data_IF_093569494665
#
_entry.id   IF_093569494665
#
_cell.length_a   1.000
_cell.length_b   1.000
_cell.length_c   1.000
_cell.angle_alpha   90.00
_cell.angle_beta   90.00
_cell.angle_gamma   90.00
#
_symmetry.space_group_name_H-M   'P 1'
#
loop_
_entity.id
_entity.type
_entity.pdbx_description
1 polymer ?
#
# COMPACT_ATOMS: atom_id res chain seq x y z
N UNK A 1 7.48 4.31 -29.15
CA UNK A 1 7.95 2.63 -28.85
C UNK A 1 7.21 1.55 -28.83
N UNK A 2 7.23 0.41 -28.68
CA UNK A 2 6.35 -0.79 -28.79
C UNK A 2 6.11 -0.74 -26.99
N UNK A 3 5.12 -1.27 -26.46
CA UNK A 3 4.51 -1.33 -24.97
C UNK A 3 5.58 -2.15 -24.50
N UNK A 4 6.04 -2.21 -23.15
CA UNK A 4 6.57 -3.24 -22.72
C UNK A 4 6.24 -4.28 -22.08
N UNK A 5 6.86 -5.36 -22.58
CA UNK A 5 6.14 -6.74 -21.88
C UNK A 5 5.88 -7.28 -20.67
N UNK A 6 4.92 -8.01 -20.18
CA UNK A 6 4.87 -8.52 -18.71
C UNK A 6 5.87 -8.98 -18.24
N UNK A 7 6.64 -9.66 -19.22
CA UNK A 7 7.85 -10.63 -18.67
C UNK A 7 8.88 -9.22 -18.38
N UNK A 8 9.23 -8.31 -18.95
CA UNK A 8 10.50 -7.33 -19.06
C UNK A 8 9.69 -6.11 -17.51
N UNK A 9 8.45 -5.96 -17.57
CA UNK A 9 7.61 -5.52 -16.49
C UNK A 9 8.06 -6.51 -14.96
N UNK A 10 7.92 -7.46 -15.58
CA UNK A 10 8.06 -8.82 -14.09
C UNK A 10 9.51 -8.44 -13.70
N UNK A 11 10.34 -8.47 -14.37
CA UNK A 11 11.88 -8.27 -14.07
C UNK A 11 12.29 -6.81 -13.72
N UNK A 12 11.55 -5.78 -13.71
CA UNK A 12 11.59 -4.39 -13.54
C UNK A 12 11.52 -4.37 -12.16
N UNK A 13 13.06 -3.96 -11.73
CA UNK A 13 12.65 -4.17 -9.79
C UNK A 13 12.15 -2.81 -9.30
N UNK A 14 10.45 -2.88 -8.28
CA UNK A 14 9.73 -2.04 -7.77
C UNK A 14 9.80 -2.08 -6.23
N UNK A 15 9.56 -1.03 -5.72
CA UNK A 15 8.96 -0.42 -4.60
C UNK A 15 7.75 -0.38 -4.41
N UNK A 16 6.91 -1.43 -3.17
CA UNK A 16 5.28 -1.35 -3.11
C UNK A 16 5.45 -0.58 -1.71
N UNK A 17 4.82 0.23 -2.02
CA UNK A 17 4.54 1.37 -0.32
C UNK A 17 3.25 1.88 -0.22
N UNK A 18 2.41 0.98 -0.70
CA UNK A 18 1.09 0.83 -0.40
C UNK A 18 0.21 -0.33 -0.49
N UNK A 19 0.38 -1.54 0.21
CA UNK A 19 -0.18 -2.17 0.20
C UNK A 19 -0.56 -3.16 1.88
N UNK A 20 -1.90 -3.16 1.34
CA UNK A 20 -2.27 -3.69 3.18
C UNK A 20 -2.36 -5.65 3.05
N UNK A 21 -1.68 -5.83 4.60
CA UNK A 21 -1.91 -6.78 5.13
C UNK A 21 -3.51 -7.66 4.83
N UNK A 22 -4.25 -7.09 5.36
CA UNK A 22 -5.41 -7.31 5.58
C UNK A 22 -6.20 -7.52 3.67
N UNK A 23 -5.70 -7.49 3.04
CA UNK A 23 -6.28 -7.42 1.72
C UNK A 23 -5.81 -7.59 0.86
N UNK A 24 -4.38 -8.08 1.43
CA UNK A 24 -3.39 -9.77 0.22
C UNK A 24 -3.04 -10.78 0.84
N UNK A 25 -3.84 -11.74 1.69
CA UNK A 25 -3.69 -12.86 1.92
C UNK A 25 -4.01 -14.41 0.58
N UNK A 26 -3.22 -14.79 0.66
CA UNK A 26 -3.57 -15.90 -0.36
C UNK A 26 -4.82 -16.56 0.17
N UNK A 27 -5.64 -16.99 -1.36
CA UNK A 27 -7.05 -17.83 -0.65
C UNK A 27 -6.80 -19.39 0.11
N UNK A 28 -5.57 -19.78 -0.46
CA UNK A 28 -5.04 -21.27 0.15
C UNK A 28 -4.60 -20.70 1.60
N UNK A 29 -3.86 -20.03 2.01
CA UNK A 29 -3.94 -19.38 3.36
C UNK A 29 -5.21 -19.26 4.10
N UNK A 30 -5.94 -18.45 3.88
CA UNK A 30 -7.27 -18.73 4.63
C UNK A 30 -8.24 -19.58 4.57
N UNK A 31 -8.23 -20.73 3.28
CA UNK A 31 -8.95 -22.12 3.47
C UNK A 31 -8.28 -22.80 4.67
N UNK A 32 -6.93 -22.91 4.59
CA UNK A 32 -6.14 -23.58 5.62
C UNK A 32 -6.50 -23.31 7.30
N UNK A 33 -5.87 -21.55 7.09
CA UNK A 33 -5.90 -20.91 8.40
C UNK A 33 -7.70 -21.25 9.11
N UNK A 34 -9.18 -21.48 8.35
CA UNK A 34 -10.12 -21.15 8.31
C UNK A 34 -10.46 -22.86 8.78
N UNK A 35 -9.88 -23.75 8.17
CA UNK A 35 -9.77 -25.19 9.48
C UNK A 35 -9.59 -25.20 10.65
N UNK A 36 -7.81 -24.54 10.58
CA UNK A 36 -7.48 -24.34 11.92
C UNK A 36 -8.11 -23.60 13.10
N UNK A 37 -8.50 -22.31 12.85
CA UNK A 37 -9.00 -21.51 13.64
C UNK A 37 -10.69 -21.96 13.73
N UNK A 38 -11.19 -22.57 13.25
CA UNK A 38 -12.63 -22.97 13.57
C UNK A 38 -13.40 -21.63 12.50
N UNK A 39 -13.05 -21.30 11.54
CA UNK A 39 -13.32 -20.13 10.77
C UNK A 39 -14.35 -20.51 9.75
N UNK A 40 -15.82 -19.58 9.88
CA UNK A 40 -16.48 -20.32 7.80
C UNK A 40 -15.65 -19.25 7.73
N UNK A 41 -15.34 -19.71 6.18
CA UNK A 41 -14.96 -19.13 4.82
C UNK A 41 -16.38 -19.29 3.99
N UNK A 42 -16.66 -18.31 2.67
CA UNK A 42 -17.53 -17.77 2.29
C UNK A 42 -17.37 -18.81 0.72
N UNK A 43 -16.57 -19.65 0.40
CA UNK A 43 -16.22 -20.36 -0.40
C UNK A 43 -15.36 -22.06 0.04
N UNK A 44 -15.75 -23.00 -0.44
CA UNK A 44 -14.86 -24.51 0.00
C UNK A 44 -13.77 -24.45 -0.54
N UNK A 45 -13.06 -23.74 -1.50
CA UNK A 45 -11.52 -24.14 -1.81
C UNK A 45 -10.97 -22.75 -2.56
N UNK A 46 -9.56 -22.52 -2.37
CA UNK A 46 -9.22 -21.60 -3.19
C UNK A 46 -9.36 -20.72 -4.23
N UNK A 47 -9.91 -21.45 -4.92
CA UNK A 47 -10.40 -20.59 -6.68
C UNK A 47 -11.66 -19.84 -6.00
N UNK A 48 -12.43 -20.71 -5.68
CA UNK A 48 -13.84 -20.52 -5.65
C UNK A 48 -13.95 -19.15 -4.34
N UNK A 49 -12.73 -18.97 -3.64
CA UNK A 49 -12.57 -17.97 -2.75
C UNK A 49 -11.64 -16.82 -3.09
N UNK A 50 -11.18 -17.08 -4.30
CA UNK A 50 -10.46 -15.67 -5.03
C UNK A 50 -11.28 -14.96 -5.92
N UNK A 51 -12.38 -16.08 -6.57
CA UNK A 51 -13.57 -15.19 -6.93
C UNK A 51 -14.56 -14.11 -6.00
N UNK A 52 -15.11 -15.01 -5.04
CA UNK A 52 -15.86 -14.14 -4.30
C UNK A 52 -14.82 -13.15 -3.22
N UNK A 53 -13.57 -12.81 -3.07
CA UNK A 53 -12.78 -11.87 -2.68
C UNK A 53 -12.45 -10.71 -3.35
N UNK A 54 -12.49 -10.98 -4.52
CA UNK A 54 -12.20 -10.21 -5.71
C UNK A 54 -13.32 -9.47 -6.19
N UNK A 55 -13.14 -8.00 -5.97
CA UNK A 55 -13.92 -7.16 -5.57
C UNK A 55 -14.68 -5.69 -6.81
N UNK A 56 -15.26 -6.60 -7.76
CA UNK A 56 -15.11 -6.05 -9.44
C UNK A 56 -16.33 -5.31 -9.53
N UNK A 57 -17.54 -5.57 -8.31
CA UNK A 57 -18.95 -5.39 -8.37
C UNK A 57 -19.39 -4.15 -7.01
N UNK A 58 -18.24 -3.95 -6.39
CA UNK A 58 -18.37 -2.57 -5.23
C UNK A 58 -19.10 -1.24 -6.08
N UNK A 59 -19.74 -0.71 -5.13
CA UNK A 59 -20.34 0.77 -5.69
C UNK A 59 -19.87 1.91 -5.10
N UNK A 60 -18.71 1.70 -4.28
CA UNK A 60 -18.32 2.76 -3.46
C UNK A 60 -17.03 2.04 -2.36
N UNK A 61 -16.39 3.01 -1.95
CA UNK A 61 -15.67 2.69 -0.90
C UNK A 61 -15.82 1.44 0.01
N UNK A 62 -16.71 2.15 0.86
CA UNK A 62 -17.56 1.60 1.65
C UNK A 62 -18.05 -0.11 1.50
N UNK A 63 -18.41 -0.35 0.16
CA UNK A 63 -18.73 -1.50 -0.25
C UNK A 63 -17.37 -2.34 -0.03
N UNK A 64 -16.61 -1.88 -0.90
CA UNK A 64 -15.09 -2.73 -1.38
C UNK A 64 -14.42 -2.94 0.04
N UNK A 65 -14.81 -2.01 1.36
CA UNK A 65 -14.16 -2.64 2.42
C UNK A 65 -15.26 -3.63 3.73
N UNK A 66 -15.79 -4.57 3.12
CA UNK A 66 -17.04 -4.85 3.60
C UNK A 66 -16.21 -6.46 3.60
N UNK A 67 -15.11 -7.02 2.89
CA UNK A 67 -14.99 -8.32 2.66
C UNK A 67 -13.50 -8.30 3.51
N UNK A 68 -13.55 -7.72 3.79
CA UNK A 68 -12.26 -7.13 5.24
C UNK A 68 -12.66 -8.08 6.37
N UNK A 69 -14.03 -8.35 6.74
CA UNK A 69 -14.23 -8.93 8.00
C UNK A 69 -13.96 -10.10 8.03
N UNK A 70 -13.89 -11.11 6.64
CA UNK A 70 -13.43 -12.19 6.35
C UNK A 70 -12.10 -12.54 6.48
N UNK A 71 -10.78 -11.67 5.91
CA UNK A 71 -9.62 -12.10 6.22
C UNK A 71 -9.00 -11.68 7.61
N UNK A 72 -9.45 -10.49 8.03
CA UNK A 72 -9.48 -10.29 9.42
C UNK A 72 -9.73 -11.51 10.78
N UNK A 73 -10.99 -12.22 10.39
CA UNK A 73 -11.16 -13.54 10.59
C UNK A 73 -10.38 -14.61 10.91
N UNK A 74 -9.23 -14.42 9.86
CA UNK A 74 -8.35 -15.47 10.50
C UNK A 74 -6.20 -14.77 10.66
N UNK A 75 -6.64 -13.42 11.17
CA UNK A 75 -5.53 -12.68 11.25
C UNK A 75 -5.53 -12.32 12.66
N UNK A 76 -5.66 -13.47 13.61
CA UNK A 76 -5.76 -13.38 15.20
C UNK A 76 -5.23 -13.77 16.06
N UNK A 77 -3.56 -14.31 15.45
CA UNK A 77 -2.93 -15.25 15.78
C UNK A 77 -1.52 -14.61 15.47
N UNK A 78 -0.65 -14.81 16.42
CA UNK A 78 0.68 -14.78 16.13
C UNK A 78 1.14 -15.43 14.99
N UNK A 79 1.36 -16.40 14.84
CA UNK A 79 1.38 -17.39 13.41
C UNK A 79 1.03 -17.26 12.40
N UNK A 80 -0.45 -16.94 12.52
CA UNK A 80 -0.79 -16.77 11.54
C UNK A 80 -0.77 -15.07 10.53
N UNK A 81 -0.65 -14.49 11.89
CA UNK A 81 -0.14 -12.69 10.86
C UNK A 81 1.40 -12.79 10.35
N UNK A 82 2.40 -13.97 11.23
CA UNK A 82 3.82 -13.84 11.10
C UNK A 82 3.71 -14.63 9.34
N UNK A 83 3.00 -15.85 8.84
CA UNK A 83 3.10 -16.73 7.93
C UNK A 83 2.12 -15.62 6.62
N UNK A 84 1.30 -15.05 7.29
CA UNK A 84 0.67 -14.11 6.12
C UNK A 84 1.77 -13.14 5.55
N UNK A 85 2.19 -12.20 6.32
CA UNK A 85 3.35 -11.47 6.48
C UNK A 85 4.66 -12.15 5.28
N UNK A 86 4.91 -13.15 5.76
CA UNK A 86 5.93 -13.75 5.01
C UNK A 86 5.17 -14.24 3.55
N UNK A 87 4.28 -14.70 3.39
CA UNK A 87 3.53 -14.82 1.90
C UNK A 87 3.38 -13.80 1.32
N UNK A 88 3.10 -12.39 1.78
CA UNK A 88 3.04 -11.56 1.09
C UNK A 88 4.15 -10.85 0.32
N UNK A 89 5.19 -10.97 1.25
CA UNK A 89 6.32 -10.79 0.94
C UNK A 89 7.28 -11.75 -0.54
N UNK A 90 7.19 -12.77 -0.19
CA UNK A 90 7.48 -14.00 -0.94
C UNK A 90 7.15 -13.90 -2.03
N UNK A 91 5.27 -13.48 -2.55
CA UNK A 91 4.94 -13.41 -3.50
C UNK A 91 5.49 -11.95 -4.41
N UNK A 92 5.70 -11.08 -3.53
CA UNK A 92 6.11 -9.57 -4.23
C UNK A 92 7.49 -9.44 -4.42
N UNK A 93 8.04 -10.51 -3.91
CA UNK A 93 9.54 -10.78 -4.82
C UNK A 93 9.85 -11.24 -5.69
N UNK A 94 8.82 -12.56 -6.16
CA UNK A 94 8.71 -13.43 -7.30
C UNK A 94 7.82 -12.32 -8.68
N UNK A 95 7.37 -11.51 -7.64
CA UNK A 95 6.72 -10.22 -8.54
C UNK A 95 7.80 -9.04 -9.52
N UNK A 96 9.46 -9.19 -8.52
CA UNK A 96 10.14 -8.18 -8.84
C UNK A 96 10.20 -6.97 -7.96
N UNK A 97 9.51 -6.91 -6.59
CA UNK A 97 9.92 -6.09 -5.66
C UNK A 97 10.66 -6.40 -4.79
N UNK A 98 11.54 -5.19 -4.71
CA UNK A 98 12.94 -5.00 -3.94
C UNK A 98 12.77 -4.86 -2.50
N UNK A 99 11.53 -3.64 -2.28
CA UNK A 99 11.25 -2.96 -1.35
C UNK A 99 9.74 -3.58 -0.87
N UNK A 100 9.15 -3.56 0.22
CA UNK A 100 7.66 -3.26 0.62
C UNK A 100 7.18 -2.78 1.66
N UNK A 101 6.41 -1.98 1.86
CA UNK A 101 5.72 -1.15 3.19
C UNK A 101 4.81 -1.65 3.33
N UNK A 102 4.45 -2.80 4.11
CA UNK A 102 3.29 -3.78 4.73
C UNK A 102 2.21 -2.74 5.59
N UNK A 103 1.20 -2.45 5.34
CA UNK A 103 0.30 -1.77 6.03
C UNK A 103 -0.53 -2.05 6.53
N UNK A 104 -1.51 -2.21 7.85
CA UNK A 104 -2.64 -2.72 8.65
C UNK A 104 -2.54 -2.18 9.60
N UNK A 105 -3.85 -2.65 10.38
CA UNK A 105 -4.61 -1.49 12.02
C UNK A 105 -4.18 -2.80 12.60
N UNK A 106 -3.18 -3.12 13.37
CA UNK A 106 -3.06 -3.69 14.57
C UNK A 106 -4.18 -3.90 15.56
N UNK A 107 -5.16 -3.17 15.55
CA UNK A 107 -6.25 -2.66 16.82
C UNK A 107 -7.27 -3.54 15.94
N UNK A 108 -7.23 -4.23 15.08
CA UNK A 108 -8.25 -5.21 14.15
C UNK A 108 -7.35 -6.62 14.66
N UNK A 109 -6.58 -6.87 14.78
CA UNK A 109 -6.29 -7.91 15.30
C UNK A 109 -6.17 -8.49 16.37
N UNK A 110 -6.82 -8.14 17.51
CA UNK A 110 -6.28 -8.20 18.75
C UNK A 110 -8.13 -8.34 19.40
N UNK A 111 -8.80 -8.82 18.69
CA UNK A 111 -9.80 -9.41 19.16
C UNK A 111 -10.06 -10.56 19.55
N UNK A 112 -9.01 -11.50 19.28
CA UNK A 112 -9.11 -12.86 20.72
C UNK A 112 -7.98 -13.18 21.02
N UNK A 113 -7.47 -11.97 21.76
CA UNK A 113 -6.24 -12.00 22.74
C UNK A 113 -5.11 -11.33 22.55
N UNK A 114 -4.53 -11.07 21.41
CA UNK A 114 -3.10 -10.91 21.42
C UNK A 114 -3.57 -8.61 21.71
N UNK A 115 -1.94 -8.76 22.22
CA UNK A 115 -1.64 -7.23 22.34
C UNK A 115 -1.46 -6.76 21.33
N UNK A 116 -1.51 -5.13 21.38
CA UNK A 116 -1.26 -4.36 20.19
C UNK A 116 -0.01 -5.12 19.81
N UNK A 117 1.33 -5.23 20.63
CA UNK A 117 2.72 -5.62 20.28
C UNK A 117 2.85 -6.72 19.58
N UNK A 118 1.81 -7.73 19.82
CA UNK A 118 1.98 -9.44 19.53
C UNK A 118 1.65 -8.86 18.34
N UNK A 119 0.97 -8.08 18.17
CA UNK A 119 -0.09 -7.83 16.51
C UNK A 119 0.99 -6.70 15.77
N UNK A 120 2.24 -6.21 16.01
CA UNK A 120 3.03 -5.40 15.10
C UNK A 120 4.61 -6.62 15.08
N UNK A 121 5.06 -7.18 16.06
CA UNK A 121 5.95 -8.00 15.89
C UNK A 121 5.25 -9.18 15.05
N UNK A 122 4.72 -10.11 15.15
CA UNK A 122 4.68 -10.97 14.17
C UNK A 122 4.64 -11.24 13.11
N UNK A 123 4.00 -9.90 12.34
CA UNK A 123 4.25 -9.54 10.73
C UNK A 123 5.97 -9.12 10.83
N UNK A 124 6.35 -8.33 11.60
CA UNK A 124 8.02 -7.91 11.45
C UNK A 124 8.65 -9.49 11.31
N UNK A 125 8.31 -10.67 12.21
CA UNK A 125 9.01 -11.70 12.03
C UNK A 125 8.38 -12.43 10.82
N UNK A 126 7.46 -12.59 10.15
CA UNK A 126 7.30 -13.08 8.79
C UNK A 126 8.16 -12.09 7.75
N UNK A 127 8.17 -11.04 7.66
CA UNK A 127 8.94 -10.46 7.21
C UNK A 127 10.39 -9.97 7.28
N UNK A 128 11.31 -10.35 8.13
CA UNK A 128 12.55 -10.34 8.64
C UNK A 128 12.92 -12.12 7.60
N UNK A 129 11.67 -13.10 8.01
CA UNK A 129 12.39 -14.48 7.11
C UNK A 129 12.42 -13.92 6.07
N UNK A 130 11.32 -13.46 5.26
CA UNK A 130 11.25 -13.27 3.62
C UNK A 130 12.42 -12.48 3.47
N UNK A 131 13.23 -11.45 4.04
CA UNK A 131 14.50 -10.71 4.15
C UNK A 131 15.43 -11.34 3.50
N UNK A 132 15.30 -12.86 4.56
CA UNK A 132 16.30 -13.54 4.74
C UNK A 132 16.46 -14.55 3.31
N UNK A 133 15.60 -14.86 2.80
CA UNK A 133 15.45 -16.03 2.17
C UNK A 133 15.05 -15.60 0.47
N UNK A 134 14.40 -14.59 0.27
CA UNK A 134 14.35 -13.85 -1.22
C UNK A 134 14.71 -12.68 -1.41
N UNK A 135 15.75 -11.65 -0.39
CA UNK A 135 16.43 -10.55 -0.78
C UNK A 135 15.69 -9.45 -0.44
N UNK A 136 14.45 -9.36 -0.16
CA UNK A 136 13.14 -8.38 -0.31
C UNK A 136 13.29 -7.86 1.20
N UNK A 137 13.76 -6.76 1.05
CA UNK A 137 13.89 -5.30 2.35
C UNK A 137 11.68 -5.43 2.13
N UNK A 138 11.28 -5.63 3.35
CA UNK A 138 10.12 -5.62 4.23
C UNK A 138 9.65 -4.63 5.68
N UNK A 139 9.09 -3.99 5.48
CA UNK A 139 8.79 -2.86 6.48
C UNK A 139 7.65 -2.83 6.86
N UNK A 140 6.85 -2.26 7.84
CA UNK A 140 5.68 -2.00 8.45
C UNK A 140 5.19 -0.90 8.82
N UNK A 141 4.18 -0.39 8.11
CA UNK A 141 3.25 1.13 8.59
C UNK A 141 2.12 0.66 9.28
N UNK A 142 1.93 0.90 11.09
CA UNK A 142 1.11 0.71 11.49
C UNK A 142 -0.07 1.94 10.67
N UNK A 143 -1.32 1.29 10.68
CA UNK A 143 -2.07 1.76 10.68
C UNK A 143 -3.40 2.34 11.28
N UNK A 144 -3.98 3.49 11.49
CA UNK A 144 -5.50 4.07 12.18
C UNK A 144 -6.43 3.96 11.27
N UNK A 145 -7.94 3.65 11.86
CA UNK A 145 -8.94 3.72 11.35
C UNK A 145 -9.83 4.92 11.38
N UNK A 146 -10.13 5.85 10.37
CA UNK A 146 -10.95 7.07 10.36
C UNK A 146 -11.81 7.26 10.90
N UNK A 147 -12.66 6.34 10.43
CA UNK A 147 -14.02 5.92 11.77
C UNK A 147 -14.00 5.16 13.14
N UNK A 148 -12.70 5.15 13.83
CA UNK A 148 -12.74 5.04 15.12
C UNK A 148 -12.45 6.33 16.03
N UNK A 149 -12.17 6.01 17.18
CA UNK A 149 -12.21 7.40 17.80
C UNK A 149 -10.55 7.50 17.92
N UNK A 150 -10.70 9.52 17.74
CA UNK A 150 -9.20 9.60 17.61
C UNK A 150 -7.92 9.02 18.64
N UNK A 151 -8.67 9.15 19.82
CA UNK A 151 -7.94 8.10 21.37
C UNK A 151 -7.07 7.21 20.63
N UNK A 152 -7.78 6.18 19.92
CA UNK A 152 -7.32 5.08 19.33
C UNK A 152 -6.44 4.93 18.02
N UNK A 153 -6.24 6.39 17.27
CA UNK A 153 -5.57 6.47 16.69
C UNK A 153 -3.73 7.38 17.38
N UNK A 154 -4.18 7.93 18.49
CA UNK A 154 -3.56 8.46 19.13
C UNK A 154 -2.39 7.16 19.98
N UNK A 155 -2.81 5.94 20.32
CA UNK A 155 -2.29 4.96 20.89
C UNK A 155 -1.73 4.09 19.81
N UNK A 156 -1.86 4.49 18.49
CA UNK A 156 -1.54 3.53 17.87
C UNK A 156 -0.19 4.46 16.81
N UNK A 157 -0.40 5.43 17.28
CA UNK A 157 0.84 6.51 16.85
C UNK A 157 1.64 6.36 18.07
N UNK A 158 1.48 6.16 18.61
CA UNK A 158 2.49 5.96 20.63
C UNK A 158 3.42 4.45 19.95
N UNK A 159 2.18 3.25 19.68
CA UNK A 159 2.75 2.28 18.95
C UNK A 159 3.96 2.42 18.04
N UNK A 160 3.72 2.71 16.96
CA UNK A 160 4.54 2.84 16.08
C UNK A 160 6.02 3.65 16.17
N UNK A 161 5.50 4.47 17.05
CA UNK A 161 6.85 5.56 17.72
C UNK A 161 7.66 4.27 18.52
N UNK A 162 7.39 3.68 19.16
CA UNK A 162 7.87 2.67 19.88
C UNK A 162 8.65 1.54 19.15
N UNK A 163 7.84 1.14 18.22
CA UNK A 163 8.64 0.18 16.87
C UNK A 163 9.32 0.90 15.94
N UNK A 164 9.69 2.49 15.99
CA UNK A 164 10.35 2.62 14.93
C UNK A 164 12.04 2.39 14.40
N UNK A 165 12.60 1.36 15.94
CA UNK A 165 14.05 1.12 15.45
C UNK A 165 13.73 -0.20 15.33
N UNK A 166 12.89 -1.01 15.07
CA UNK A 166 12.36 -2.44 14.91
C UNK A 166 11.87 -3.24 13.75
N UNK A 167 11.42 -2.01 12.58
CA UNK A 167 11.03 -2.29 11.43
C UNK A 167 9.39 -1.68 11.29
N UNK A 168 8.97 -0.85 11.92
CA UNK A 168 8.37 0.45 11.44
C UNK A 168 8.62 1.36 11.01
N UNK A 169 8.06 1.53 9.74
CA UNK A 169 8.80 2.55 9.11
C UNK A 169 8.16 4.22 9.34
N UNK A 170 6.23 4.23 9.54
CA UNK A 170 5.54 4.69 9.48
C UNK A 170 4.18 4.51 9.68
N UNK A 171 3.00 5.76 10.31
CA UNK A 171 2.06 5.85 10.41
C UNK A 171 0.88 6.25 9.23
N UNK A 172 -0.17 5.76 9.01
CA UNK A 172 -1.07 6.36 8.40
C UNK A 172 -2.40 5.47 8.81
N UNK A 173 -3.41 6.79 8.25
CA UNK A 173 -4.37 6.78 8.69
C UNK A 173 -5.57 6.40 7.02
N UNK A 174 -6.30 5.26 7.35
CA UNK A 174 -7.13 4.16 6.25
C UNK A 174 -8.51 4.55 6.82
N UNK A 175 -9.44 3.83 6.03
CA UNK A 175 -10.80 3.32 6.18
C UNK A 175 -11.57 4.30 5.49
N UNK A 176 -13.46 4.18 5.65
CA UNK A 176 -14.04 5.09 4.53
C UNK A 176 -13.83 6.58 5.03
N UNK A 177 -13.43 6.94 3.82
CA UNK A 177 -13.56 8.52 3.62
C UNK A 177 -14.67 9.27 4.18
N UNK A 178 -15.48 9.16 3.21
CA UNK A 178 -16.34 10.29 3.41
C UNK A 178 -17.34 10.44 5.09
N UNK A 179 -17.68 11.81 5.33
CA UNK A 179 -18.07 11.75 6.82
C UNK A 179 -16.66 11.64 7.79
N UNK A 180 -15.40 11.00 7.61
CA UNK A 180 -14.80 10.22 8.34
C UNK A 180 -13.21 11.44 8.24
N UNK A 181 -13.04 13.11 8.10
CA UNK A 181 -12.11 13.78 7.93
C UNK A 181 -11.14 13.40 8.87
N UNK A 182 -9.70 13.51 7.83
CA UNK A 182 -8.44 13.10 8.66
C UNK A 182 -8.04 14.01 9.65
N UNK A 183 -8.66 15.06 9.15
CA UNK A 183 -8.09 16.27 10.44
C UNK A 183 -8.62 16.16 12.30
N UNK A 184 -9.82 15.02 12.36
CA UNK A 184 -9.99 14.71 13.72
C UNK A 184 -8.87 14.00 14.13
N UNK A 185 -7.83 13.00 13.58
CA UNK A 185 -7.04 12.39 13.84
C UNK A 185 -5.20 13.34 14.00
N UNK A 186 -5.47 15.00 13.78
CA UNK A 186 -4.03 15.50 13.61
C UNK A 186 -3.19 15.60 15.36
N UNK A 187 -3.76 14.84 16.08
CA UNK A 187 -2.85 14.83 17.16
C UNK A 187 -1.53 13.49 17.49
N UNK A 188 -2.51 12.52 16.74
CA UNK A 188 -1.47 10.98 15.78
C UNK A 188 -0.43 11.64 15.07
N UNK A 189 -0.67 12.24 14.12
CA UNK A 189 0.05 12.49 13.11
C UNK A 189 1.40 13.73 14.03
N UNK A 190 0.77 14.87 14.47
CA UNK A 190 1.38 15.03 14.80
C UNK A 190 2.61 14.89 16.24
N UNK A 191 1.95 14.09 16.92
CA UNK A 191 3.10 12.99 17.50
C UNK A 191 3.77 11.91 17.14
N UNK A 192 3.82 11.42 16.09
CA UNK A 192 4.11 10.43 15.01
C UNK A 192 5.51 11.53 14.44
N UNK A 193 5.09 12.32 14.02
CA UNK A 193 6.09 13.28 13.20
C UNK A 193 6.89 14.31 13.95
N UNK A 194 6.23 14.51 15.32
CA UNK A 194 7.90 15.31 16.75
C UNK A 194 8.41 13.96 17.48
N UNK A 195 8.50 12.41 17.04
CA UNK A 195 9.00 11.90 17.65
C UNK A 195 9.73 11.19 16.33
N UNK A 196 9.97 12.30 14.88
CA UNK A 196 10.58 11.34 13.86
C UNK A 196 9.97 10.44 12.90
N UNK A 197 9.14 10.07 13.29
CA UNK A 197 8.05 9.09 12.23
C UNK A 197 7.62 9.31 10.98
N UNK A 198 7.74 8.84 10.03
CA UNK A 198 7.57 9.04 8.59
C UNK A 198 5.61 9.31 8.85
N UNK A 199 5.44 9.57 7.84
CA UNK A 199 3.49 9.66 7.71
C UNK A 199 2.67 9.64 6.45
N UNK A 200 2.28 8.37 5.92
CA UNK A 200 1.29 8.92 5.12
C UNK A 200 -0.29 8.58 5.11
N UNK A 201 -0.67 9.13 4.63
CA UNK A 201 -2.31 9.37 4.71
C UNK A 201 -3.64 9.17 3.33
N UNK A 202 -3.98 8.14 3.61
CA UNK A 202 -5.57 7.77 2.41
C UNK A 202 -5.76 9.17 2.18
N UNK A 203 -6.24 9.63 1.48
CA UNK A 203 -6.88 10.71 0.74
C UNK A 203 -7.29 10.79 -0.45
N UNK A 204 -8.38 11.76 -1.05
CA UNK A 204 -8.88 11.74 -2.08
C UNK A 204 -9.30 10.85 -3.11
N UNK A 205 -9.74 9.65 -2.32
CA UNK A 205 -10.21 7.90 -2.78
C UNK A 205 -11.50 8.23 -2.74
N UNK A 206 -12.69 8.33 -1.46
CA UNK A 206 -13.64 8.50 -1.05
C UNK A 206 -14.31 9.59 -1.58
N UNK A 207 -13.70 10.76 -1.12
CA UNK A 207 -13.93 12.55 -0.86
C UNK A 207 -12.92 13.16 -1.92
N UNK A 208 -13.50 14.76 -1.97
CA UNK A 208 -12.81 15.18 -3.14
C UNK A 208 -11.33 15.54 -2.31
N UNK A 209 -10.49 16.66 -3.33
CA UNK A 209 -9.43 17.44 -2.93
C UNK A 209 -9.15 17.91 -1.95
N UNK A 210 -10.50 18.49 -0.78
CA UNK A 210 -10.16 18.79 0.38
C UNK A 210 -9.85 17.63 1.55
N UNK A 211 -10.27 16.46 1.06
CA UNK A 211 -9.61 15.76 2.14
C UNK A 211 -7.56 15.19 1.59
N UNK A 212 -7.39 15.66 0.50
CA UNK A 212 -5.77 15.77 -0.02
C UNK A 212 -5.49 16.71 0.81
N UNK A 213 -6.37 17.80 1.18
CA UNK A 213 -5.27 19.34 1.44
C UNK A 213 -5.60 19.43 3.11
N UNK A 214 -6.55 18.24 3.57
CA UNK A 214 -6.25 17.86 5.21
C UNK A 214 -5.49 16.80 5.63
N UNK A 215 -4.75 15.88 5.06
CA UNK A 215 -4.12 15.05 4.73
C UNK A 215 -2.36 16.27 5.14
N UNK A 216 -2.14 16.95 3.72
CA UNK A 216 -1.30 17.77 3.80
C UNK A 216 -1.15 18.49 4.44
N UNK A 217 -1.67 19.08 4.89
CA UNK A 217 -1.59 20.60 6.10
C UNK A 217 -1.89 20.59 6.88
N UNK A 218 -3.08 19.18 7.62
CA UNK A 218 -3.06 19.63 8.90
C UNK A 218 -2.36 18.09 9.47
N UNK A 219 -2.48 17.06 8.54
CA UNK A 219 -1.84 16.00 8.99
C UNK A 219 -0.15 16.18 8.97
N UNK A 220 0.33 16.65 7.82
CA UNK A 220 1.53 16.98 7.77
C UNK A 220 1.98 15.52 6.98
N UNK A 221 1.48 14.59 6.05
CA UNK A 221 1.87 13.62 5.42
C UNK A 221 2.89 13.87 4.40
N UNK A 222 4.06 13.13 4.51
CA UNK A 222 4.97 12.75 3.40
C UNK A 222 4.35 12.40 2.21
N UNK A 223 3.76 11.52 2.26
CA UNK A 223 2.85 10.41 0.76
C UNK A 223 1.50 10.52 1.23
N UNK A 224 0.45 10.65 0.13
CA UNK A 224 -0.79 10.22 0.05
C UNK A 224 -1.11 9.63 -0.45
N UNK A 225 -1.71 8.38 -0.25
CA UNK A 225 -2.41 7.45 -1.01
C UNK A 225 -3.54 7.96 -1.90
N UNK A 226 -3.64 7.24 -2.66
CA UNK A 226 -4.27 7.44 -3.98
C UNK A 226 -4.24 8.48 -4.62
N UNK A 227 -4.67 9.67 -3.70
CA UNK A 227 -4.62 10.89 -4.60
C UNK A 227 -5.44 11.64 -5.17
N UNK A 228 -6.41 10.33 -6.12
CA UNK A 228 -7.37 9.98 -7.18
C UNK A 228 -7.08 11.81 -7.45
N UNK A 229 -8.59 11.98 -6.07
CA UNK A 229 -9.28 13.24 -6.82
C UNK A 229 -8.25 14.61 -6.56
N UNK A 230 -7.27 14.68 -6.34
CA UNK A 230 -6.31 15.82 -5.87
C UNK A 230 -5.97 16.48 -7.82
N UNK A 231 -6.64 16.20 -8.08
CA UNK A 231 -6.80 17.13 -9.56
C UNK A 231 -7.63 17.89 -9.97
N UNK A 232 -8.67 18.29 -8.86
CA UNK A 232 -9.97 18.78 -8.64
C UNK A 232 -9.65 20.52 -7.88
N UNK A 233 -8.03 20.34 -7.97
CA UNK A 233 -7.65 21.72 -6.84
C UNK A 233 -6.12 21.66 -7.22
N UNK A 234 -5.82 22.94 -8.40
CA UNK A 234 -4.93 23.04 -9.08
C UNK A 234 -3.72 23.48 -8.07
N UNK A 235 -4.30 24.75 -7.37
CA UNK A 235 -3.28 25.07 -6.19
C UNK A 235 -2.76 23.77 -5.37
N UNK A 236 -3.62 23.18 -5.23
CA UNK A 236 -3.15 22.07 -3.99
C UNK A 236 -2.26 21.28 -4.99
N UNK A 237 -2.73 20.81 -6.47
CA UNK A 237 -1.38 19.82 -6.71
C UNK A 237 -0.46 20.49 -7.29
N UNK A 238 -0.12 21.88 -7.38
CA UNK A 238 0.89 22.43 -7.57
C UNK A 238 1.88 22.66 -6.18
N UNK A 239 1.20 22.44 -5.46
CA UNK A 239 1.84 22.96 -3.54
C UNK A 239 2.29 21.49 -3.52
N UNK A 240 2.03 20.21 -3.86
CA UNK A 240 1.99 18.70 -3.48
C UNK A 240 3.68 18.74 -4.72
N UNK A 241 3.43 19.15 -6.15
CA UNK A 241 4.43 19.27 -7.10
C UNK A 241 5.56 19.88 -6.30
N UNK A 242 5.79 20.69 -6.06
CA UNK A 242 6.81 21.66 -5.36
C UNK A 242 7.49 21.22 -4.09
N UNK A 243 6.64 20.38 -3.56
CA UNK A 243 7.32 19.75 -2.16
C UNK A 243 7.38 18.23 -2.30
N UNK A 244 7.50 18.41 -3.88
CA UNK A 244 7.97 16.28 -4.13
C UNK A 244 6.85 15.62 -3.36
N UNK A 245 6.00 15.91 -2.40
CA UNK A 245 4.82 15.31 -2.10
C UNK A 245 4.79 13.73 -2.97
N UNK A 246 4.93 12.44 -2.79
CA UNK A 246 4.50 11.26 -3.62
C UNK A 246 3.15 10.87 -3.44
N UNK A 247 2.41 10.99 -4.74
CA UNK A 247 1.36 9.92 -4.55
C UNK A 247 1.42 8.59 -5.16
N UNK A 248 0.44 7.67 -3.91
CA UNK A 248 0.55 6.61 -3.43
C UNK A 248 -0.47 6.08 -4.74
N UNK A 249 -0.22 5.91 -6.10
CA UNK A 249 -1.12 5.61 -6.63
C UNK A 249 -1.64 3.90 -6.69
N UNK A 250 -2.76 3.53 -6.88
CA UNK A 250 -3.79 2.41 -7.04
C UNK A 250 -4.26 2.24 -8.04
N UNK A 251 -3.91 2.01 -9.42
CA UNK A 251 -5.41 1.95 -10.74
C UNK A 251 -5.92 1.48 -10.35
N UNK A 252 -6.03 -0.29 -10.21
CA UNK A 252 -7.30 -0.97 -9.90
C UNK A 252 -8.58 -0.86 -8.94
N UNK A 253 -7.18 -0.47 -7.68
CA UNK A 253 -8.24 0.11 -6.78
C UNK A 253 -9.25 1.11 -7.04
N UNK A 254 -8.69 1.63 -7.44
CA UNK A 254 -9.09 3.15 -7.76
C UNK A 254 -10.24 2.99 -8.80
N UNK A 255 -10.05 2.35 -9.64
CA UNK A 255 -11.64 1.63 -10.60
C UNK A 255 -12.68 1.10 -10.16
N UNK A 256 -11.83 -0.07 -8.98
CA UNK A 256 -13.06 -0.87 -8.09
C UNK A 256 -13.64 0.21 -7.02
N UNK A 257 -12.76 1.26 -6.17
CA UNK A 257 -13.50 1.57 -5.12
C UNK A 257 -14.49 2.94 -6.11
N UNK A 258 -14.45 3.03 -7.42
CA UNK A 258 -15.38 4.65 -8.37
C UNK A 258 -14.34 5.71 -8.01
N UNK A 259 -13.57 5.63 -7.15
CA UNK A 259 -12.39 7.02 -7.26
C UNK A 259 -12.21 7.44 -8.75
N UNK A 260 -11.87 6.37 -9.35
CA UNK A 260 -11.94 6.62 -11.58
C UNK A 260 -13.01 5.87 -11.58
N UNK A 261 -13.38 6.65 -13.11
CA UNK A 261 -14.27 5.49 -13.83
C UNK A 261 -13.42 4.06 -14.39
N UNK A 262 -12.45 4.59 -15.26
CA UNK A 262 -11.79 3.40 -16.22
C UNK A 262 -9.69 3.94 -15.40
N UNK A 263 -9.28 2.64 -15.82
CA UNK A 263 -7.96 3.42 -16.23
C UNK A 263 -7.99 4.34 -17.23
N UNK A 264 -8.16 4.17 -18.37
CA UNK A 264 -7.67 5.16 -19.41
C UNK A 264 -8.18 6.57 -18.84
N UNK A 265 -9.11 6.72 -17.91
CA UNK A 265 -9.37 8.04 -17.65
C UNK A 265 -9.14 8.81 -16.40
N UNK A 266 -8.40 7.43 -15.29
CA UNK A 266 -6.95 7.82 -14.44
C UNK A 266 -6.24 8.91 -14.67
N UNK A 267 -6.26 10.00 -13.59
CA UNK A 267 -5.46 11.19 -13.62
C UNK A 267 -4.19 10.77 -13.77
N UNK A 268 -3.48 9.94 -13.44
CA UNK A 268 -2.18 9.38 -13.17
C UNK A 268 -1.10 9.56 -14.45
N UNK A 269 -1.65 9.77 -15.61
CA UNK A 269 -0.92 10.15 -16.93
C UNK A 269 -0.56 11.80 -16.78
N UNK A 270 -1.78 12.11 -16.60
CA UNK A 270 -1.85 13.53 -16.15
C UNK A 270 -0.98 13.98 -15.21
N UNK A 271 -0.87 13.50 -13.76
CA UNK A 271 -0.22 13.69 -12.94
C UNK A 271 1.86 13.95 -13.07
N UNK A 272 1.90 12.40 -13.86
CA UNK A 272 3.04 12.18 -14.91
C UNK A 272 3.58 13.12 -15.41
N UNK A 273 3.02 13.60 -16.68
CA UNK A 273 3.19 14.21 -17.27
C UNK A 273 3.17 16.00 -16.59
N UNK A 274 2.74 16.47 -15.96
CA UNK A 274 3.33 17.69 -15.29
C UNK A 274 4.09 17.58 -14.30
N UNK A 275 4.88 16.46 -13.99
CA UNK A 275 6.22 15.93 -13.28
C UNK A 275 5.95 15.75 -11.83
N UNK A 276 4.56 15.37 -10.93
CA UNK A 276 4.38 15.05 -9.92
C UNK A 276 5.16 13.62 -9.63
N UNK A 277 5.38 13.79 -7.93
CA UNK A 277 5.84 12.34 -7.85
C UNK A 277 5.23 11.11 -7.91
N UNK A 278 5.27 10.18 -8.54
CA UNK A 278 3.70 9.40 -8.71
C UNK A 278 4.58 8.10 -8.52
N UNK A 279 4.09 7.14 -7.69
CA UNK A 279 4.44 5.84 -7.57
C UNK A 279 2.97 4.74 -7.50
N UNK A 280 3.10 3.51 -8.43
CA UNK A 280 2.70 2.28 -8.53
C UNK A 280 2.24 1.33 -7.37
N UNK A 281 0.95 1.39 -6.99
CA UNK A 281 1.39 0.30 -5.67
C UNK A 281 0.00 -0.29 -6.23
N UNK A 282 -0.14 -1.83 -5.33
CA UNK A 282 -1.39 -2.65 -5.63
C UNK A 282 -2.46 -2.50 -4.92
N UNK A 283 -2.47 -1.65 -3.49
CA UNK A 283 -3.30 -1.76 -2.13
C UNK A 283 -3.81 -3.05 -1.72
N UNK A 284 -4.47 -3.63 -2.23
CA UNK A 284 -4.89 -5.09 -1.95
C UNK A 284 -4.71 -5.59 -3.06
N UNK A 285 -3.85 -6.68 -2.69
CA UNK A 285 -3.52 -8.10 -3.57
C UNK A 285 -4.82 -8.72 -3.95
N UNK A 286 -5.22 -9.55 -2.93
CA UNK A 286 -6.45 -10.73 -3.20
C UNK A 286 -7.69 -9.44 -3.54
N UNK A 287 -7.99 -8.53 -2.73
CA UNK A 287 -9.09 -7.68 -3.21
C UNK A 287 -8.95 -7.32 -4.31
N UNK A 288 -8.20 -6.79 -4.91
CA UNK A 288 -8.31 -6.04 -6.29
C UNK A 288 -7.63 -7.25 -7.85
N UNK A 289 -7.08 -8.42 -6.92
CA UNK A 289 -6.87 -9.56 -7.98
C UNK A 289 -5.61 -9.19 -8.50
N UNK A 290 -4.72 -8.26 -7.94
CA UNK A 290 -3.52 -7.82 -9.09
C UNK A 290 -2.10 -8.14 -8.28
N UNK A 291 -1.41 -7.94 -8.81
CA UNK A 291 0.17 -7.91 -8.56
C UNK A 291 0.88 -6.66 -8.97
N UNK A 292 2.00 -6.41 -8.81
CA UNK A 292 2.07 -4.93 -8.87
C UNK A 292 2.45 -4.62 -10.65
N UNK A 293 3.22 -5.91 -11.12
CA UNK A 293 3.22 -5.97 -12.53
C UNK A 293 1.80 -5.80 -12.89
N UNK A 294 1.15 -5.94 -12.71
CA UNK A 294 -0.50 -5.99 -13.56
C UNK A 294 -0.68 -4.61 -13.56
N UNK A 295 -0.42 -3.96 -12.27
CA UNK A 295 -0.19 -2.39 -12.15
C UNK A 295 0.61 -1.52 -13.43
N UNK A 296 1.68 -1.78 -13.18
CA UNK A 296 2.68 -1.60 -14.41
C UNK A 296 2.00 -1.71 -15.68
N UNK A 297 1.23 -3.33 -15.88
CA UNK A 297 0.84 -3.47 -16.94
C UNK A 297 -0.23 -2.49 -17.69
N UNK A 298 -1.32 -2.04 -16.63
CA UNK A 298 -2.59 -0.89 -16.93
C UNK A 298 -2.09 0.15 -17.21
N UNK A 299 -0.58 0.70 -16.65
CA UNK A 299 -0.20 1.79 -17.20
C UNK A 299 0.01 1.72 -18.62
N UNK A 300 0.96 0.75 -18.89
CA UNK A 300 1.67 0.89 -20.15
C UNK A 300 0.44 0.59 -21.23
N UNK A 301 -0.58 0.12 -20.79
CA UNK A 301 -1.32 -0.36 -22.09
C UNK A 301 -2.94 0.69 -22.21
N UNK A 302 -2.97 0.93 -20.96
CA UNK A 302 -4.49 2.34 -20.81
C UNK A 302 -4.10 3.33 -20.76
N UNK A 303 -2.65 3.81 -20.59
CA UNK A 303 -2.07 5.43 -20.20
C UNK A 303 -1.15 5.23 -20.89
N UNK A 304 -0.58 4.71 -22.04
CA UNK A 304 0.51 4.52 -23.28
C UNK A 304 1.98 4.97 -22.35
N UNK A 305 2.07 4.60 -21.55
CA UNK A 305 3.78 4.52 -20.56
C UNK A 305 4.48 3.81 -21.11
N UNK A 306 5.65 4.60 -21.51
CA UNK A 306 6.64 3.37 -22.27
C UNK A 306 7.39 3.06 -20.92
N UNK A 307 8.60 2.26 -21.66
CA UNK A 307 9.55 1.41 -20.18
C UNK A 307 10.22 2.56 -19.38
N UNK A 308 11.06 3.42 -20.10
CA UNK A 308 11.66 4.77 -19.64
C UNK A 308 10.49 5.50 -18.53
N UNK A 309 9.79 5.31 -18.92
CA UNK A 309 8.92 6.45 -17.93
C UNK A 309 8.21 5.63 -16.92
N UNK A 310 8.06 3.80 -17.17
CA UNK A 310 7.88 3.26 -16.12
C UNK A 310 8.86 2.88 -15.15
N UNK A 311 10.42 3.10 -15.68
CA UNK A 311 10.93 2.55 -14.97
C UNK A 311 11.58 4.08 -14.10
N UNK A 312 10.81 5.21 -14.63
CA UNK A 312 11.16 6.76 -13.87
C UNK A 312 10.16 6.21 -12.86
N UNK A 313 9.35 6.20 -12.78
CA UNK A 313 7.64 5.67 -11.56
C UNK A 313 8.53 4.77 -10.34
N UNK A 314 9.27 3.55 -11.13
CA UNK A 314 9.88 2.19 -10.17
C UNK A 314 10.84 3.26 -9.32
N UNK A 315 11.95 3.99 -9.84
CA UNK A 315 12.47 4.73 -9.32
C UNK A 315 12.14 5.88 -8.37
N UNK A 316 10.98 6.48 -8.45
CA UNK A 316 9.97 7.11 -7.83
C UNK A 316 9.60 6.68 -6.02
N UNK A 317 9.32 5.36 -6.38
CA UNK A 317 9.01 4.50 -5.17
C UNK A 317 10.08 4.11 -4.67
N UNK A 318 11.36 4.03 -4.75
CA UNK A 318 12.72 4.00 -4.01
C UNK A 318 13.01 5.41 -3.21
N UNK A 319 13.05 6.46 -4.37
CA UNK A 319 13.30 7.36 -3.49
C UNK A 319 11.94 8.07 -2.62
N UNK A 320 11.19 7.64 -2.33
CA UNK A 320 9.87 8.11 -1.76
C UNK A 320 9.84 7.05 -0.31
N UNK A 321 10.61 5.97 -0.84
CA UNK A 321 10.58 5.11 0.41
C UNK A 321 10.97 5.49 2.11
N UNK A 322 10.04 5.18 3.10
CA UNK A 322 10.84 5.37 4.54
C UNK A 322 12.15 4.92 4.65
N UNK A 323 12.56 3.99 4.32
CA UNK A 323 13.67 3.97 5.00
C UNK A 323 14.70 5.25 4.83
N UNK A 324 15.58 4.68 6.20
CA UNK A 324 16.84 5.23 6.72
C UNK A 324 17.76 6.02 5.40
N UNK A 325 18.19 7.41 5.10
CA UNK A 325 18.83 7.88 4.17
C UNK A 325 20.22 7.02 3.56
N UNK A 326 20.85 6.41 4.66
CA UNK A 326 21.98 5.28 3.79
C UNK A 326 21.56 4.31 3.34
N UNK A 327 20.56 3.77 3.16
CA UNK A 327 20.20 1.95 3.37
C UNK A 327 19.51 2.58 2.08
N UNK A 328 18.35 3.40 1.56
CA UNK A 328 17.82 4.44 0.83
C UNK A 328 18.90 4.35 -0.79
N UNK A 329 19.51 5.08 0.02
CA UNK A 329 20.84 5.48 -1.29
C UNK A 329 21.30 4.37 -1.79
N UNK A 330 21.73 3.09 -1.11
CA UNK A 330 22.30 2.15 -1.17
C UNK A 330 21.57 0.94 -2.38
N UNK A 331 20.08 1.28 -1.79
CA UNK A 331 18.87 0.34 -2.54
C UNK A 331 18.98 1.07 -3.89
N UNK A 332 18.87 2.52 -4.27
CA UNK A 332 18.92 3.09 -5.00
C UNK A 332 19.58 3.11 -6.23
N UNK A 333 20.95 2.96 -6.02
CA UNK A 333 22.47 2.91 -6.97
C UNK A 333 21.92 0.96 -7.31
N UNK A 334 21.00 0.14 -6.58
CA UNK A 334 21.29 -0.96 -6.54
C UNK A 334 20.40 -1.13 -7.98
N UNK A 335 18.90 -0.98 -7.82
CA UNK A 335 18.18 -0.85 -8.51
C UNK A 335 18.37 -0.05 -9.64
N UNK A 336 19.13 0.77 -10.09
CA UNK A 336 19.41 1.90 -11.08
C UNK A 336 20.23 0.76 -11.65
N UNK A 337 21.57 -0.17 -11.27
CA UNK A 337 21.95 -1.10 -12.20
C UNK A 337 21.42 -1.87 -12.90
N UNK A 338 20.09 -2.43 -12.27
CA UNK A 338 19.27 -3.40 -12.71
C UNK A 338 18.28 -2.67 -13.79
N UNK A 339 17.72 -1.75 -13.63
CA UNK A 339 17.22 -0.99 -14.79
C UNK A 339 17.70 -0.77 -16.24
N UNK A 340 19.23 -0.30 -15.83
CA UNK A 340 20.50 0.12 -17.00
C UNK A 340 20.65 -1.60 -17.59
N UNK A 341 20.47 -2.59 -17.34
CA UNK A 341 20.96 -3.80 -17.41
C UNK A 341 19.61 -4.41 -18.21
N UNK A 342 18.72 -4.31 -17.77
CA UNK A 342 17.39 -4.35 -18.05
C UNK A 342 16.75 -3.79 -19.58
N UNK A 343 17.61 -2.70 -19.52
CA UNK A 343 17.14 -1.66 -20.78
C UNK A 343 18.42 -1.92 -21.85
N UNK A 344 19.47 -2.48 -21.51
CA UNK A 344 20.34 -3.14 -22.77
C UNK A 344 20.26 -4.65 -23.09
N UNK A 345 18.99 -4.99 -22.60
CA UNK A 345 18.66 -6.55 -22.99
C UNK A 345 16.94 -6.41 -23.96
N UNK A 346 16.49 -5.35 -23.62
CA UNK A 346 15.07 -4.93 -24.82
C UNK A 346 15.50 -3.95 -26.27
N UNK A 347 16.82 -3.49 -25.75
CA UNK A 347 17.50 -2.54 -27.45
C UNK A 347 18.00 -3.76 -28.19
#
# INVERSE_FOLDING_TARGET
>A
MPLPTREVLRRLPKAELHCHLDGSLRPETMIELGLELEKTMPAPDAQSLREYMTVDDARNLEDYLERFAITLSVMQTEPALERIAYELAEDSAADGVRYIEVRYAPVLNVREGLSLEQAVEAPLRGLARAEAEFGITGRVIVTAIRNMAPSVSQELAELAVAYRQRGVVGFDLAGGEVGHPAKAHRNAFEYARSHDLACTCHAGEGDGADSVRQAVHVCGAHRIGHATRLIEDTSLTDYCNDRRIALEICLTSNVQTRAADSYASHPFREYYDRGLNVVLNTDNRLMSGVTLTDEYMHAAESLRFDFDELARVALNGFESCFLPHEERVRLIAEVQREIEALRSMDS
#
